data_IF_488604848984
#
_entry.id   IF_488604848984
#
_cell.length_a   1.000
_cell.length_b   1.000
_cell.length_c   1.000
_cell.angle_alpha   90.00
_cell.angle_beta   90.00
_cell.angle_gamma   90.00
#
_symmetry.space_group_name_H-M   'P 1'
#
loop_
_entity.id
_entity.type
_entity.pdbx_description
1 polymer ?
#
# COMPACT_ATOMS: atom_id res chain seq x y z
N UNK A 1 -18.71 10.18 5.73
CA UNK A 1 -17.74 9.37 5.44
C UNK A 1 -17.60 7.85 5.23
N UNK A 2 -17.29 7.20 4.43
CA UNK A 2 -17.64 6.03 3.84
C UNK A 2 -17.12 4.63 4.78
N UNK A 3 -17.98 3.73 4.97
CA UNK A 3 -17.63 3.05 5.85
C UNK A 3 -16.62 1.47 5.52
N UNK A 4 -16.25 0.53 6.45
CA UNK A 4 -15.67 -0.41 5.90
C UNK A 4 -16.53 -1.48 6.00
N UNK A 5 -16.19 -2.10 5.34
CA UNK A 5 -16.92 -4.00 5.37
C UNK A 5 -16.13 -4.96 6.17
N UNK A 6 -16.45 -6.26 6.34
CA UNK A 6 -15.44 -7.24 6.79
C UNK A 6 -15.16 -8.09 5.20
N UNK A 7 -13.76 -8.44 5.17
CA UNK A 7 -13.09 -9.18 4.18
C UNK A 7 -12.90 -7.91 2.74
N UNK A 8 -13.24 -6.52 3.14
CA UNK A 8 -12.63 -5.28 2.49
C UNK A 8 -11.18 -5.56 2.28
N UNK A 9 -10.55 -5.17 1.18
CA UNK A 9 -9.20 -5.20 1.13
C UNK A 9 -9.09 -3.64 1.38
N UNK A 10 -7.89 -3.37 2.28
CA UNK A 10 -7.66 -1.65 2.86
C UNK A 10 -6.45 -1.56 2.29
N UNK A 11 -5.46 -0.16 2.67
CA UNK A 11 -4.33 0.20 2.45
C UNK A 11 -4.09 0.99 4.19
N UNK A 12 -3.50 0.37 4.44
CA UNK A 12 -2.53 1.30 6.20
C UNK A 12 -1.45 1.59 5.71
N UNK A 13 -1.87 3.29 5.92
CA UNK A 13 -0.97 4.50 5.54
C UNK A 13 0.38 4.56 7.09
N UNK A 14 1.26 4.52 6.25
CA UNK A 14 2.28 4.22 7.59
C UNK A 14 2.98 5.38 7.66
N UNK A 15 3.22 6.38 8.47
CA UNK A 15 4.00 7.72 8.44
C UNK A 15 5.67 6.76 8.96
N UNK A 16 6.38 7.71 7.50
CA UNK A 16 7.66 7.04 7.72
C UNK A 16 8.28 5.78 7.24
N UNK A 17 6.86 5.09 6.72
CA UNK A 17 7.21 3.69 6.28
C UNK A 17 6.42 3.19 4.80
N UNK A 18 6.84 2.42 4.18
CA UNK A 18 5.79 1.89 2.71
C UNK A 18 4.86 1.44 3.65
N UNK A 19 3.57 1.88 2.55
CA UNK A 19 2.52 1.59 2.93
C UNK A 19 2.36 -0.25 2.88
N UNK A 20 0.68 -0.32 3.22
CA UNK A 20 0.78 -1.88 2.99
C UNK A 20 -0.75 -2.09 2.95
N UNK A 21 -1.43 -3.15 2.27
CA UNK A 21 -2.36 -3.95 2.14
C UNK A 21 -2.41 -4.76 2.97
N UNK A 22 -4.01 -5.17 3.19
CA UNK A 22 -4.22 -5.55 4.71
C UNK A 22 -5.87 -5.93 4.54
N UNK A 23 -6.52 -6.78 4.54
CA UNK A 23 -7.93 -7.07 4.44
C UNK A 23 -8.91 -6.74 6.36
N UNK A 24 -9.69 -5.91 6.19
CA UNK A 24 -10.79 -6.03 7.17
C UNK A 24 -11.25 -7.64 7.40
N UNK A 25 -10.66 -7.84 8.98
CA UNK A 25 -10.94 -9.07 9.84
C UNK A 25 -12.52 -9.09 10.24
N UNK A 26 -12.56 -8.07 11.29
CA UNK A 26 -13.73 -8.15 11.81
C UNK A 26 -14.08 -6.63 12.64
N UNK A 27 -15.07 -6.35 12.70
CA UNK A 27 -15.65 -5.01 12.74
C UNK A 27 -17.50 -5.45 14.14
N UNK A 28 -16.39 -4.38 15.13
CA UNK A 28 -16.90 -4.77 16.56
C UNK A 28 -17.10 -3.16 17.16
N UNK A 29 -18.40 -2.66 17.35
CA UNK A 29 -18.98 -1.67 17.75
C UNK A 29 -17.89 -0.17 17.28
N UNK A 30 -17.28 0.37 17.23
CA UNK A 30 -16.05 2.03 17.19
C UNK A 30 -14.82 0.97 16.73
N UNK A 31 -14.96 0.08 16.09
CA UNK A 31 -13.23 -1.02 16.42
C UNK A 31 -13.28 -2.08 14.99
N UNK A 32 -12.32 -1.30 14.10
CA UNK A 32 -11.89 -2.24 13.15
C UNK A 32 -10.91 -3.16 13.22
N UNK A 33 -10.75 -4.29 13.16
CA UNK A 33 -9.46 -5.37 13.28
C UNK A 33 -9.22 -5.82 12.00
N UNK A 34 -7.75 -6.01 11.42
CA UNK A 34 -7.42 -6.24 10.13
C UNK A 34 -7.01 -7.60 10.49
N UNK A 35 -6.49 -8.46 9.21
CA UNK A 35 -6.26 -9.62 9.61
C UNK A 35 -4.67 -10.44 9.96
N UNK A 36 -4.07 -9.08 10.16
CA UNK A 36 -2.78 -8.82 10.68
C UNK A 36 -3.11 -8.88 12.60
N UNK A 37 -4.47 -8.53 12.77
CA UNK A 37 -4.48 -8.46 13.89
C UNK A 37 -4.36 -6.87 14.87
N UNK A 38 -4.21 -5.97 14.07
CA UNK A 38 -4.44 -4.83 14.55
C UNK A 38 -5.47 -4.11 14.13
N UNK A 39 -5.85 -3.40 15.50
CA UNK A 39 -7.15 -2.69 16.06
C UNK A 39 -6.94 -1.26 15.40
N UNK A 40 -7.77 -0.92 15.02
CA UNK A 40 -8.35 0.98 14.39
C UNK A 40 -9.63 1.37 14.85
N UNK A 41 -9.34 2.63 15.00
CA UNK A 41 -10.73 3.12 15.75
C UNK A 41 -11.83 3.42 14.22
N UNK A 42 -13.17 3.32 14.34
CA UNK A 42 -13.95 3.67 13.09
C UNK A 42 -13.74 5.21 12.39
N UNK A 43 -14.24 5.84 14.03
CA UNK A 43 -14.40 7.75 13.81
C UNK A 43 -12.54 8.17 12.71
N UNK A 44 -11.50 7.78 13.27
CA UNK A 44 -10.71 8.64 12.93
C UNK A 44 -9.04 7.70 12.03
N UNK A 45 -9.98 6.53 12.23
CA UNK A 45 -9.34 5.20 11.38
C UNK A 45 -7.84 5.38 11.34
N UNK A 46 -7.15 5.99 12.96
CA UNK A 46 -5.99 5.88 13.14
C UNK A 46 -6.02 4.05 14.18
N UNK A 47 -4.55 3.86 13.99
CA UNK A 47 -3.98 2.94 14.86
C UNK A 47 -4.33 3.00 16.09
N UNK A 48 -5.01 1.60 16.75
CA UNK A 48 -4.49 2.00 18.42
C UNK A 48 -3.39 1.29 18.86
N UNK A 49 -2.37 2.05 19.19
CA UNK A 49 -0.82 1.47 19.92
C UNK A 49 -1.12 1.86 21.16
N UNK A 50 -0.64 1.01 21.54
CA UNK A 50 -0.68 0.20 23.36
C UNK A 50 0.39 1.50 23.94
N UNK A 51 1.39 2.05 22.79
CA UNK A 51 2.16 2.80 23.80
C UNK A 51 3.50 3.99 23.32
N UNK A 52 2.27 4.92 22.23
CA UNK A 52 2.09 5.72 21.55
C UNK A 52 1.63 6.94 21.77
N UNK A 53 2.22 8.08 21.94
CA UNK A 53 0.37 9.48 21.61
C UNK A 53 0.30 9.97 20.92
N UNK A 54 0.56 8.97 19.69
CA UNK A 54 0.29 9.62 18.04
C UNK A 54 0.22 8.36 17.66
N UNK A 55 -1.06 8.21 16.65
CA UNK A 55 -0.72 7.44 15.64
C UNK A 55 -0.14 7.39 14.24
N UNK A 56 0.71 6.15 14.16
CA UNK A 56 1.61 6.40 12.93
C UNK A 56 0.82 5.40 11.97
N UNK A 57 -0.14 4.71 12.32
CA UNK A 57 -0.59 4.05 10.67
C UNK A 57 -1.94 4.16 10.74
N UNK A 58 -2.47 4.68 9.80
CA UNK A 58 -3.98 5.00 9.32
C UNK A 58 -4.85 4.19 8.25
N UNK A 59 -5.89 3.61 8.76
CA UNK A 59 -6.59 3.01 7.49
C UNK A 59 -7.51 4.24 6.66
N UNK A 60 -7.29 3.08 5.20
CA UNK A 60 -7.64 4.12 4.42
C UNK A 60 -8.49 2.96 2.99
N UNK A 61 -9.34 3.29 2.57
CA UNK A 61 -9.61 2.35 1.02
C UNK A 61 -9.08 2.21 0.10
N UNK A 62 -8.84 0.93 -0.33
CA UNK A 62 -8.10 0.59 -1.30
C UNK A 62 -8.19 1.06 -2.81
N UNK A 63 -7.75 2.36 -2.90
CA UNK A 63 -7.78 2.54 -4.27
C UNK A 63 -7.08 1.84 -5.75
N UNK A 64 -7.28 2.28 -7.19
CA UNK A 64 -6.58 1.85 -7.61
C UNK A 64 -5.18 2.36 -8.09
N UNK A 65 -5.28 3.65 -7.14
CA UNK A 65 -3.95 4.40 -7.24
C UNK A 65 -3.06 4.19 -6.11
N UNK A 66 -3.88 3.65 -4.64
CA UNK A 66 -2.74 3.26 -3.78
C UNK A 66 -2.56 1.68 -3.94
N UNK A 67 -3.02 1.55 -5.03
CA UNK A 67 -2.48 -0.16 -5.14
C UNK A 67 -1.58 -0.13 -6.20
N UNK A 68 -1.87 0.85 -7.40
CA UNK A 68 -0.24 0.88 -8.50
C UNK A 68 0.69 1.48 -7.62
N UNK A 69 0.61 2.44 -6.70
CA UNK A 69 2.14 3.00 -5.58
C UNK A 69 1.95 1.57 -4.95
N UNK A 70 1.76 0.81 -4.56
CA UNK A 70 2.03 -0.51 -3.59
C UNK A 70 2.92 -1.45 -5.17
N UNK A 71 2.38 -1.42 -5.71
CA UNK A 71 3.18 -2.52 -7.17
C UNK A 71 4.42 -1.63 -7.80
N UNK A 72 4.18 -0.59 -7.55
CA UNK A 72 5.81 0.39 -7.90
C UNK A 72 6.51 0.06 -6.81
N UNK A 73 6.37 0.36 -5.63
CA UNK A 73 6.77 -0.13 -4.23
C UNK A 73 7.65 -1.28 -4.23
N UNK A 74 6.91 -2.63 -4.90
CA UNK A 74 7.59 -3.93 -4.85
C UNK A 74 8.31 -4.24 -6.01
N UNK A 75 7.83 -3.71 -7.19
CA UNK A 75 8.90 -3.85 -8.66
C UNK A 75 10.03 -2.95 -8.13
N UNK A 76 10.50 -1.69 -7.06
CA UNK A 76 11.26 -1.19 -7.12
C UNK A 76 12.45 -2.12 -6.09
N UNK A 77 11.66 -2.99 -5.23
CA UNK A 77 12.52 -3.72 -4.47
C UNK A 77 12.76 -4.77 -5.00
N UNK A 78 12.29 -5.42 -6.16
CA UNK A 78 12.57 -6.35 -6.90
C UNK A 78 14.13 -5.85 -7.89
N UNK A 79 13.68 -4.65 -7.96
CA UNK A 79 14.40 -4.23 -9.35
C UNK A 79 16.15 -4.51 -9.46
N UNK A 80 16.79 -4.70 -8.20
CA UNK A 80 18.10 -5.01 -7.96
C UNK A 80 18.64 -6.68 -8.57
N UNK A 81 17.49 -7.38 -8.33
CA UNK A 81 17.77 -8.99 -8.54
C UNK A 81 17.12 -9.27 -9.84
N UNK A 82 16.22 -8.17 -11.00
CA UNK A 82 16.05 -8.63 -12.31
C UNK A 82 17.27 -8.56 -13.08
N UNK A 83 16.94 -10.14 -14.01
CA UNK A 83 18.30 -10.56 -14.72
C UNK A 83 17.62 -9.42 -16.17
N UNK A 84 17.86 -9.20 -16.73
CA UNK A 84 17.36 -7.51 -17.98
C UNK A 84 17.71 -8.89 -19.26
N UNK A 85 18.29 -9.73 -19.13
CA UNK A 85 18.82 -10.33 -19.76
C UNK A 85 17.89 -11.47 -20.72
N UNK A 86 17.22 -11.97 -19.49
CA UNK A 86 15.67 -12.89 -19.63
C UNK A 86 14.52 -12.27 -19.99
N UNK A 87 15.00 -11.21 -20.33
CA UNK A 87 13.68 -10.70 -20.91
C UNK A 87 13.66 -10.50 -22.11
N UNK A 88 11.90 -10.22 -22.78
CA UNK A 88 11.79 -10.54 -24.62
C UNK A 88 12.23 -9.58 -24.95
N UNK A 89 12.61 -9.15 -26.00
CA UNK A 89 12.95 -7.90 -26.61
C UNK A 89 11.87 -6.83 -26.84
N UNK A 90 10.63 -7.30 -26.77
CA UNK A 90 9.25 -6.09 -27.06
C UNK A 90 9.15 -5.50 -25.27
N UNK A 91 9.54 -6.30 -24.13
CA UNK A 91 9.42 -6.18 -22.79
C UNK A 91 10.22 -5.04 -22.75
N UNK A 92 11.61 -5.19 -23.05
CA UNK A 92 13.01 -4.22 -22.87
C UNK A 92 12.67 -3.29 -24.07
N UNK A 93 12.13 -3.26 -24.96
CA UNK A 93 11.87 -1.68 -25.69
C UNK A 93 10.66 -1.22 -24.61
N UNK A 94 9.48 -1.74 -24.17
CA UNK A 94 8.76 -1.38 -23.38
C UNK A 94 9.21 -1.14 -22.11
N UNK A 95 10.15 -1.08 -21.20
CA UNK A 95 10.59 -0.76 -20.05
C UNK A 95 11.61 0.40 -20.33
N UNK A 96 12.36 0.35 -21.57
CA UNK A 96 13.24 1.74 -21.76
C UNK A 96 12.45 2.82 -22.05
N UNK A 97 11.10 2.40 -22.41
CA UNK A 97 10.44 3.56 -22.54
C UNK A 97 9.60 3.97 -21.53
N UNK A 98 9.28 3.20 -20.71
CA UNK A 98 8.70 3.97 -19.38
C UNK A 98 9.86 4.31 -18.67
N UNK A 99 11.08 4.06 -18.44
CA UNK A 99 12.35 4.34 -17.83
C UNK A 99 12.33 5.91 -18.21
N UNK A 100 12.27 6.48 -19.57
CA UNK A 100 12.60 7.25 -19.98
C UNK A 100 11.55 8.40 -19.65
N UNK A 101 10.32 7.89 -19.84
CA UNK A 101 8.95 8.98 -19.28
C UNK A 101 9.25 9.53 -17.60
N UNK A 102 9.63 8.25 -17.06
CA UNK A 102 10.03 8.82 -15.82
C UNK A 102 11.37 9.28 -15.03
N UNK A 103 12.47 9.44 -15.95
CA UNK A 103 13.26 10.02 -15.96
C UNK A 103 12.63 11.53 -16.68
N UNK A 104 12.40 12.00 -17.49
CA UNK A 104 12.06 13.53 -17.83
C UNK A 104 10.82 14.27 -16.78
N UNK A 105 9.72 12.96 -15.87
CA UNK A 105 8.88 13.40 -15.42
C UNK A 105 9.74 13.86 -13.96
N UNK A 106 11.26 13.79 -13.10
CA UNK A 106 11.57 14.13 -12.45
C UNK A 106 12.69 15.27 -12.29
N UNK A 107 12.65 15.39 -13.57
CA UNK A 107 13.52 16.76 -14.17
C UNK A 107 12.71 18.15 -14.15
#
# INVERSE_FOLDING_TARGET
MEAFEVGEVVIIERKGRPWRQDTIATIKDELLMTERGHWYEVATRARIDSGDDRPKDFLVKCTPERLAYLEVRAFLKAAPTLNVEKLSLSTSVELARLAKIFLEKLT
#
